data_IF_130337141055
#
_entry.id   IF_130337141055
#
_cell.length_a   1.000
_cell.length_b   1.000
_cell.length_c   1.000
_cell.angle_alpha   90.00
_cell.angle_beta   90.00
_cell.angle_gamma   90.00
#
_symmetry.space_group_name_H-M   'P 1'
#
loop_
_entity.id
_entity.type
_entity.pdbx_description
1 polymer ?
#
# COMPACT_ATOMS: atom_id res chain seq x y z
N UNK A 1 14.43 0.29 39.56
CA UNK A 1 13.88 1.27 40.10
C UNK A 1 14.95 2.33 40.99
N UNK A 2 15.26 1.21 42.19
CA UNK A 2 16.51 2.00 43.00
C UNK A 2 17.67 2.79 42.20
N UNK A 3 18.33 2.38 41.07
CA UNK A 3 19.06 3.06 40.39
C UNK A 3 18.76 4.44 39.32
N UNK A 4 17.20 4.29 39.68
CA UNK A 4 16.82 5.68 38.81
C UNK A 4 16.68 6.77 39.70
N UNK A 5 16.37 6.30 40.99
CA UNK A 5 15.77 7.62 42.05
C UNK A 5 17.37 8.02 42.50
N UNK A 6 18.49 7.07 42.93
CA UNK A 6 19.68 7.59 42.85
C UNK A 6 20.19 8.30 41.97
N UNK A 7 20.17 8.41 40.31
CA UNK A 7 20.69 9.12 39.37
C UNK A 7 19.99 10.67 39.67
N UNK A 8 18.30 10.43 39.58
CA UNK A 8 17.75 11.65 39.91
C UNK A 8 18.00 12.90 40.86
N UNK A 9 18.08 12.24 42.05
CA UNK A 9 18.56 12.80 43.44
C UNK A 9 19.86 13.75 43.50
N UNK A 10 20.97 13.02 42.68
CA UNK A 10 22.57 13.22 42.21
C UNK A 10 22.43 14.35 41.25
N UNK A 11 21.51 14.59 40.47
CA UNK A 11 20.88 15.21 39.34
C UNK A 11 20.63 16.54 39.94
N UNK A 12 19.52 16.17 40.82
CA UNK A 12 19.14 17.48 41.49
C UNK A 12 19.93 18.28 42.51
N UNK A 13 20.65 17.79 43.31
CA UNK A 13 21.84 18.25 43.90
C UNK A 13 22.73 18.47 43.28
N UNK A 14 23.25 18.33 42.24
CA UNK A 14 23.92 19.32 41.17
C UNK A 14 23.00 20.44 40.80
N UNK A 15 22.24 20.64 40.68
CA UNK A 15 21.72 21.37 40.19
C UNK A 15 21.76 22.41 41.02
N UNK A 16 20.72 22.28 42.08
CA UNK A 16 21.11 22.76 43.22
C UNK A 16 22.56 23.84 43.42
N UNK A 17 23.43 22.59 43.41
CA UNK A 17 24.78 23.80 43.79
C UNK A 17 25.35 24.62 42.46
N UNK A 18 25.04 23.88 41.32
CA UNK A 18 25.18 25.16 40.46
C UNK A 18 24.18 26.50 40.02
N UNK A 19 23.23 26.29 40.73
CA UNK A 19 22.18 27.51 40.91
C UNK A 19 22.76 28.44 41.87
N UNK A 20 23.52 28.00 43.16
CA UNK A 20 23.94 28.61 44.15
C UNK A 20 25.30 29.00 43.75
N UNK A 21 26.02 28.50 42.93
CA UNK A 21 27.36 29.55 42.52
C UNK A 21 27.08 30.50 41.90
N UNK A 22 26.04 30.09 40.68
CA UNK A 22 25.71 31.10 39.55
C UNK A 22 25.29 32.52 40.27
N UNK A 23 24.37 32.15 41.26
CA UNK A 23 23.85 33.10 43.04
C UNK A 23 24.68 34.00 43.03
N UNK A 24 25.72 33.54 43.53
CA UNK A 24 27.24 33.81 44.04
C UNK A 24 27.84 34.65 43.49
N UNK A 25 28.04 34.55 42.18
CA UNK A 25 28.67 34.98 41.40
C UNK A 25 27.83 36.41 40.95
N UNK A 26 26.34 36.18 41.07
CA UNK A 26 25.67 37.38 40.18
C UNK A 26 26.44 38.10 41.05
N UNK A 27 25.73 37.93 42.75
CA UNK A 27 26.08 38.81 44.15
C UNK A 27 27.46 39.74 44.09
N UNK A 28 28.43 38.69 43.41
CA UNK A 28 29.77 39.68 43.20
C UNK A 28 30.01 40.61 42.12
N UNK A 29 28.76 40.76 41.57
CA UNK A 29 28.62 41.76 40.67
C UNK A 29 27.67 42.57 40.81
N UNK A 30 26.92 42.61 42.60
CA UNK A 30 25.91 43.89 42.55
C UNK A 30 24.58 43.91 41.87
N UNK A 31 24.27 42.29 41.19
CA UNK A 31 23.10 41.85 40.74
C UNK A 31 21.64 41.59 42.52
N UNK A 32 20.70 42.43 42.15
CA UNK A 32 20.00 42.73 43.09
C UNK A 32 18.86 41.50 42.86
N UNK A 33 19.47 40.16 43.39
CA UNK A 33 18.28 39.21 42.99
C UNK A 33 18.19 37.89 43.59
N UNK A 34 17.13 37.76 44.54
CA UNK A 34 16.76 36.87 45.37
C UNK A 34 16.80 35.17 44.93
N UNK A 35 18.06 34.56 45.40
CA UNK A 35 18.34 33.43 45.52
C UNK A 35 17.16 32.12 45.05
N UNK A 36 15.59 32.26 45.63
CA UNK A 36 14.83 31.50 45.99
C UNK A 36 13.87 31.55 44.34
N UNK A 37 14.17 33.38 44.06
CA UNK A 37 13.30 33.70 42.51
C UNK A 37 14.13 33.25 41.24
N UNK A 38 15.33 33.56 41.39
CA UNK A 38 16.33 32.80 40.43
C UNK A 38 16.59 31.28 40.56
N UNK A 39 16.53 30.22 41.54
CA UNK A 39 16.37 29.21 41.67
C UNK A 39 14.58 28.82 40.54
N UNK A 40 13.83 29.77 40.83
CA UNK A 40 12.50 29.23 40.47
C UNK A 40 12.12 29.29 38.69
N UNK A 41 12.92 30.08 38.38
CA UNK A 41 13.18 30.68 37.36
C UNK A 41 13.59 29.83 36.14
N UNK A 42 15.59 29.29 36.70
CA UNK A 42 16.01 28.54 35.85
C UNK A 42 15.23 27.40 35.87
N UNK A 43 14.68 26.88 37.26
CA UNK A 43 14.29 25.55 37.40
C UNK A 43 12.90 25.01 36.05
N UNK A 44 12.32 26.58 36.13
CA UNK A 44 10.77 26.18 35.15
C UNK A 44 11.44 26.67 33.43
N UNK A 45 12.56 27.59 33.65
CA UNK A 45 13.45 27.48 32.05
C UNK A 45 14.05 26.20 31.92
N UNK A 46 14.67 25.44 32.55
CA UNK A 46 15.05 24.05 32.60
C UNK A 46 14.19 22.90 32.24
N UNK A 47 12.68 22.59 32.92
CA UNK A 47 11.68 22.40 32.55
C UNK A 47 11.07 22.61 31.09
N UNK A 48 10.72 23.65 30.90
CA UNK A 48 9.99 23.81 29.55
C UNK A 48 11.26 23.59 28.34
N UNK A 49 12.71 23.78 28.55
CA UNK A 49 13.64 23.33 27.16
C UNK A 49 13.40 21.89 27.51
N UNK A 50 13.32 21.32 28.50
CA UNK A 50 13.45 19.15 28.48
C UNK A 50 11.96 19.28 28.04
N UNK A 51 11.19 19.77 27.95
CA UNK A 51 9.89 19.46 27.23
C UNK A 51 9.82 19.40 25.97
N UNK A 52 10.35 20.64 25.69
CA UNK A 52 10.44 21.01 23.90
C UNK A 52 11.35 19.76 23.69
N UNK A 53 12.56 19.70 24.03
CA UNK A 53 13.95 18.70 23.75
C UNK A 53 13.17 17.43 23.41
N UNK A 54 12.05 17.11 24.65
CA UNK A 54 11.79 15.48 24.55
C UNK A 54 10.63 15.60 23.25
N UNK A 55 9.87 16.40 22.89
CA UNK A 55 8.61 16.88 22.21
C UNK A 55 9.37 16.85 20.59
N UNK A 56 10.72 17.35 20.69
CA UNK A 56 11.12 16.88 19.49
C UNK A 56 11.77 16.00 19.22
N UNK A 57 12.47 15.38 19.72
CA UNK A 57 12.75 14.09 20.01
C UNK A 57 11.81 13.17 19.52
N UNK A 58 10.86 13.26 20.48
CA UNK A 58 9.61 12.24 19.99
C UNK A 58 8.81 12.38 18.43
N UNK A 59 8.76 13.34 18.12
CA UNK A 59 8.89 14.04 16.67
C UNK A 59 9.23 13.45 15.71
N UNK A 60 10.93 13.62 16.02
CA UNK A 60 11.93 12.99 15.06
C UNK A 60 11.41 11.16 14.86
N UNK A 61 11.78 10.90 16.13
CA UNK A 61 11.24 9.32 15.93
C UNK A 61 10.29 8.41 15.48
N UNK A 62 8.90 9.51 16.04
CA UNK A 62 7.83 9.23 15.33
C UNK A 62 7.81 9.52 14.00
N UNK A 63 8.61 10.57 13.18
CA UNK A 63 8.36 10.81 12.06
C UNK A 63 9.39 9.85 11.38
N UNK A 64 10.55 9.29 11.73
CA UNK A 64 11.33 7.82 10.98
C UNK A 64 10.48 6.77 11.04
N UNK A 65 9.87 6.11 11.79
CA UNK A 65 9.45 5.11 12.10
C UNK A 65 7.98 5.26 11.57
N UNK A 66 7.65 6.23 10.70
CA UNK A 66 6.36 6.36 10.05
C UNK A 66 7.40 5.93 8.41
N UNK A 67 8.08 6.74 8.26
CA UNK A 67 9.11 6.74 6.90
C UNK A 67 9.30 4.84 6.50
N UNK A 68 9.98 4.76 7.89
CA UNK A 68 10.14 2.95 7.81
C UNK A 68 8.92 2.41 7.45
N UNK A 69 7.82 2.48 8.00
CA UNK A 69 6.80 1.53 7.71
C UNK A 69 6.48 1.92 6.32
N UNK A 70 6.56 3.26 5.65
CA UNK A 70 6.26 3.27 4.17
C UNK A 70 6.69 2.94 2.98
N UNK A 71 8.41 2.70 3.67
CA UNK A 71 9.32 2.00 3.04
C UNK A 71 9.01 0.57 3.05
N UNK A 72 8.62 0.04 3.81
CA UNK A 72 8.32 -1.39 3.71
C UNK A 72 7.76 -1.45 3.65
N UNK A 73 6.19 -0.39 3.59
CA UNK A 73 4.82 -1.15 2.60
C UNK A 73 4.93 -0.90 0.97
N UNK A 74 5.88 -0.09 0.61
CA UNK A 74 6.48 -0.07 -0.37
C UNK A 74 7.22 -1.37 -1.05
N UNK A 75 7.76 -1.48 -0.42
CA UNK A 75 8.86 -2.90 -0.81
C UNK A 75 8.13 -4.26 -0.93
N UNK A 76 7.16 -4.16 0.48
CA UNK A 76 6.02 -4.91 0.19
C UNK A 76 5.16 -5.17 -1.27
N UNK A 77 4.83 -4.47 -1.54
CA UNK A 77 4.08 -4.20 -3.04
C UNK A 77 4.72 -4.06 -4.11
N UNK A 78 5.66 -3.77 -4.55
CA UNK A 78 6.96 -4.08 -5.34
C UNK A 78 7.39 -5.53 -5.25
N UNK A 79 6.98 -6.36 -4.15
CA UNK A 79 7.29 -7.77 -3.98
C UNK A 79 6.66 -8.52 -4.76
N UNK A 80 5.24 -7.99 -4.10
CA UNK A 80 3.63 -8.65 -4.36
C UNK A 80 3.54 -8.43 -6.24
N UNK A 81 4.11 -7.23 -6.52
CA UNK A 81 4.01 -7.04 -8.31
C UNK A 81 4.79 -7.76 -8.67
N UNK A 82 5.76 -7.95 -8.51
CA UNK A 82 6.73 -8.59 -9.56
C UNK A 82 6.43 -10.54 -9.15
N UNK A 83 6.33 -10.92 -8.55
CA UNK A 83 5.69 -11.99 -8.38
C UNK A 83 3.81 -12.22 -8.97
N UNK A 84 2.96 -11.28 -8.89
CA UNK A 84 2.36 -11.13 -9.69
C UNK A 84 2.91 -10.86 -11.30
N UNK A 85 3.50 -10.12 -11.85
CA UNK A 85 3.90 -10.33 -12.93
C UNK A 85 4.62 -11.00 -13.49
N UNK A 86 5.19 -12.10 -12.28
CA UNK A 86 5.98 -13.56 -13.22
C UNK A 86 5.10 -14.71 -12.95
N UNK A 87 4.32 -14.77 -12.61
CA UNK A 87 2.90 -15.31 -12.73
C UNK A 87 2.14 -15.10 -14.09
N UNK A 88 1.99 -14.25 -14.22
CA UNK A 88 1.04 -13.27 -15.14
C UNK A 88 1.75 -13.71 -16.24
N UNK A 89 3.06 -13.37 -16.84
CA UNK A 89 4.03 -14.06 -17.67
C UNK A 89 4.16 -15.22 -17.66
N UNK A 90 4.12 -16.19 -17.04
CA UNK A 90 4.28 -17.33 -17.01
C UNK A 90 4.06 -18.32 -18.71
N UNK A 91 4.50 -18.98 -19.44
CA UNK A 91 4.19 -19.04 -21.09
C UNK A 91 2.90 -20.20 -21.10
N UNK A 92 2.32 -20.23 -20.22
CA UNK A 92 1.18 -20.78 -19.86
C UNK A 92 -0.17 -20.48 -19.62
N UNK A 93 0.23 -18.79 -18.55
CA UNK A 93 -0.73 -18.35 -18.76
C UNK A 93 -0.60 -16.73 -19.96
N UNK A 94 0.39 -16.52 -20.69
CA UNK A 94 0.22 -16.54 -21.85
C UNK A 94 -0.30 -17.07 -23.15
N UNK A 95 -0.33 -18.50 -22.87
CA UNK A 95 -1.04 -19.15 -24.24
C UNK A 95 -2.45 -19.49 -24.28
N UNK A 96 -3.02 -19.51 -22.35
CA UNK A 96 -4.04 -19.50 -22.55
C UNK A 96 -4.99 -18.16 -22.79
N UNK A 97 -4.30 -17.16 -22.30
CA UNK A 97 -4.62 -15.48 -22.83
C UNK A 97 -4.97 -15.80 -24.55
N UNK A 98 -3.75 -16.07 -25.07
CA UNK A 98 -3.95 -15.93 -26.81
C UNK A 98 -5.12 -17.13 -26.89
N UNK A 99 -5.38 -17.99 -26.78
CA UNK A 99 -6.11 -19.10 -27.12
C UNK A 99 -8.04 -18.05 -27.03
N UNK A 100 -8.02 -17.61 -25.39
CA UNK A 100 -9.05 -16.70 -24.79
C UNK A 100 -9.17 -15.49 -26.09
N UNK A 101 -8.14 -14.96 -26.36
CA UNK A 101 -7.88 -13.83 -27.49
C UNK A 101 -8.51 -14.09 -29.45
N UNK A 102 -8.21 -14.93 -29.56
CA UNK A 102 -8.12 -15.81 -30.94
C UNK A 102 -9.14 -16.55 -31.00
N UNK A 103 -9.86 -18.03 -30.07
CA UNK A 103 -10.50 -18.92 -30.68
C UNK A 103 -11.68 -18.95 -29.72
N UNK A 104 -11.70 -18.45 -28.35
CA UNK A 104 -12.86 -17.82 -27.47
C UNK A 104 -14.16 -17.31 -28.46
N UNK A 105 -15.45 -18.25 -28.93
CA UNK A 105 -16.83 -16.92 -29.84
C UNK A 105 -17.21 -16.54 -28.75
N UNK A 106 -17.57 -15.13 -29.45
CA UNK A 106 -18.27 -14.14 -28.60
C UNK A 106 -19.57 -14.52 -28.14
N UNK A 107 -20.22 -15.28 -28.61
CA UNK A 107 -21.20 -15.93 -27.80
C UNK A 107 -21.01 -17.32 -27.09
N UNK A 108 -22.01 -17.14 -26.09
CA UNK A 108 -21.19 -18.01 -24.93
C UNK A 108 -21.88 -19.20 -25.11
N UNK A 109 -23.30 -19.25 -25.36
CA UNK A 109 -23.71 -20.33 -26.60
C UNK A 109 -23.38 -21.24 -27.05
N UNK A 110 -22.48 -20.93 -28.35
CA UNK A 110 -21.92 -21.08 -29.25
C UNK A 110 -20.74 -22.49 -28.36
N UNK A 111 -20.07 -21.62 -27.59
CA UNK A 111 -19.17 -22.07 -26.75
C UNK A 111 -19.49 -23.19 -25.70
N UNK A 112 -20.70 -23.57 -25.29
CA UNK A 112 -21.63 -24.24 -24.43
C UNK A 112 -22.02 -25.61 -25.11
N UNK A 113 -22.36 -25.32 -26.21
CA UNK A 113 -22.62 -26.59 -27.34
C UNK A 113 -21.57 -26.93 -27.48
N UNK A 114 -20.52 -26.51 -27.93
CA UNK A 114 -19.63 -27.49 -27.96
C UNK A 114 -17.55 -27.31 -27.19
N UNK A 115 -17.89 -27.34 -26.20
CA UNK A 115 -16.63 -27.14 -25.39
C UNK A 115 -15.45 -27.86 -25.72
N UNK A 116 -13.97 -27.32 -26.37
CA UNK A 116 -13.07 -28.37 -26.12
C UNK A 116 -12.10 -28.25 -24.89
N UNK A 117 -11.86 -29.43 -24.29
CA UNK A 117 -10.62 -29.77 -23.03
C UNK A 117 -9.89 -28.10 -23.14
N UNK A 118 -8.93 -27.77 -23.87
CA UNK A 118 -7.69 -27.35 -24.10
C UNK A 118 -8.69 -25.48 -23.97
N UNK A 119 -9.72 -25.06 -25.11
CA UNK A 119 -10.69 -24.35 -24.34
C UNK A 119 -11.38 -23.61 -22.94
N UNK A 120 -11.42 -24.95 -22.56
CA UNK A 120 -11.80 -24.89 -21.06
C UNK A 120 -10.86 -24.62 -19.88
N UNK A 121 -9.30 -25.70 -20.04
CA UNK A 121 -8.44 -25.45 -19.32
C UNK A 121 -8.12 -23.51 -19.80
N UNK A 122 -7.91 -23.12 -20.54
CA UNK A 122 -7.51 -21.58 -21.21
C UNK A 122 -8.46 -20.79 -20.49
N UNK A 123 -9.65 -21.03 -20.39
CA UNK A 123 -10.35 -20.06 -19.77
C UNK A 123 -10.46 -19.89 -18.50
N UNK A 124 -10.68 -21.13 -17.55
CA UNK A 124 -10.19 -21.41 -16.02
C UNK A 124 -9.08 -20.52 -15.76
N UNK A 125 -7.81 -21.13 -16.51
CA UNK A 125 -6.79 -19.97 -16.14
C UNK A 125 -6.75 -18.99 -16.42
N UNK A 126 -7.30 -18.34 -17.42
CA UNK A 126 -6.85 -16.84 -17.16
C UNK A 126 -8.33 -16.33 -16.23
N UNK A 127 -9.42 -17.05 -16.31
CA UNK A 127 -10.53 -16.31 -14.85
C UNK A 127 -9.26 -16.38 -13.49
N UNK A 128 -8.86 -17.56 -13.49
CA UNK A 128 -8.44 -17.95 -12.07
C UNK A 128 -6.83 -16.87 -11.96
N UNK A 129 -6.45 -16.39 -13.19
CA UNK A 129 -5.72 -14.91 -13.32
C UNK A 129 -6.16 -14.01 -12.50
N UNK A 130 -7.26 -13.38 -13.35
CA UNK A 130 -7.88 -12.43 -12.97
C UNK A 130 -8.67 -12.18 -11.38
N UNK A 131 -8.59 -13.85 -10.91
CA UNK A 131 -9.32 -13.20 -9.83
C UNK A 131 -8.44 -13.27 -8.57
N UNK A 132 -6.96 -13.97 -9.01
CA UNK A 132 -5.86 -13.79 -7.86
C UNK A 132 -5.25 -11.91 -8.70
N UNK A 133 -5.41 -11.57 -9.25
CA UNK A 133 -5.18 -10.31 -9.12
C UNK A 133 -6.63 -9.75 -8.59
N UNK A 134 -7.44 -9.72 -8.31
CA UNK A 134 -8.64 -9.15 -8.08
C UNK A 134 -8.81 -9.44 -6.36
N UNK A 135 -8.12 -10.63 -5.72
CA UNK A 135 -7.81 -11.17 -4.17
C UNK A 135 -6.82 -10.48 -3.74
N UNK A 136 -5.49 -9.72 -4.40
CA UNK A 136 -4.35 -9.25 -3.93
C UNK A 136 -4.50 -7.36 -4.45
N UNK A 137 -5.67 -6.77 -4.87
CA UNK A 137 -6.06 -5.60 -5.60
C UNK A 137 -7.33 -5.60 -4.29
N UNK A 138 -7.93 -6.15 -3.73
CA UNK A 138 -9.23 -6.09 -2.71
C UNK A 138 -8.30 -5.59 -1.24
N UNK A 139 -8.97 -4.45 -1.18
CA UNK A 139 -9.22 -3.71 0.52
C UNK A 139 -7.39 -2.83 0.58
N UNK A 140 -7.01 -2.48 -0.77
CA UNK A 140 -5.39 -1.90 -0.49
C UNK A 140 -4.63 -2.85 0.28
N UNK A 141 -4.47 -4.04 -0.46
CA UNK A 141 -3.55 -4.27 -0.29
C UNK A 141 -2.08 -4.27 -1.31
N UNK A 142 -2.67 -4.13 -2.55
CA UNK A 142 -1.73 -3.41 -3.24
C UNK A 142 -3.04 -2.37 -3.77
N UNK A 143 -1.95 -1.02 -4.17
CA UNK A 143 -2.69 0.06 -4.14
C UNK A 143 -3.21 -0.20 -6.24
N UNK A 144 -4.20 0.36 -6.64
CA UNK A 144 -3.80 0.30 -7.96
C UNK A 144 -3.45 0.98 -8.48
N UNK A 145 -2.71 1.99 -8.36
CA UNK A 145 -1.62 2.87 -8.93
C UNK A 145 -0.58 2.34 -9.22
N UNK A 146 0.04 1.44 -8.00
CA UNK A 146 1.06 -0.03 -8.67
C UNK A 146 0.35 -0.83 -9.54
N UNK A 147 -0.40 -1.14 -9.89
CA UNK A 147 -1.00 -2.45 -10.44
C UNK A 147 -1.56 -1.65 -12.07
N UNK A 148 -2.18 -0.64 -11.91
CA UNK A 148 -3.10 -0.14 -13.17
C UNK A 148 -2.24 0.18 -14.44
N UNK A 149 -1.38 0.73 -13.89
CA UNK A 149 -0.10 1.56 -14.97
C UNK A 149 0.68 0.67 -16.40
N UNK A 150 0.21 -1.14 -15.54
CA UNK A 150 1.26 -2.04 -16.61
C UNK A 150 0.30 -2.81 -16.72
N UNK A 151 -0.74 -3.40 -15.82
CA UNK A 151 -1.57 -4.23 -16.18
C UNK A 151 -2.98 -4.08 -16.93
N UNK A 152 -3.50 -3.03 -16.92
CA UNK A 152 -4.63 -2.07 -17.30
C UNK A 152 -5.01 -3.03 -18.74
N UNK A 153 -4.31 -3.11 -20.00
CA UNK A 153 -4.66 -3.65 -21.05
C UNK A 153 -4.94 -5.17 -21.15
N UNK A 154 -3.82 -5.76 -19.96
CA UNK A 154 -4.24 -7.29 -20.42
C UNK A 154 -5.94 -7.59 -19.37
N UNK A 155 -5.80 -7.15 -18.56
CA UNK A 155 -7.33 -7.26 -17.72
C UNK A 155 -8.25 -6.87 -18.43
N UNK A 156 -8.32 -5.26 -18.91
CA UNK A 156 -9.69 -4.98 -19.69
C UNK A 156 -9.97 -5.73 -21.36
N UNK A 157 -8.89 -6.61 -21.78
CA UNK A 157 -9.12 -7.07 -23.30
C UNK A 157 -9.19 -8.83 -22.73
N UNK A 158 -8.66 -9.25 -21.85
CA UNK A 158 -9.08 -10.36 -21.07
C UNK A 158 -10.55 -10.80 -20.73
N UNK A 159 -11.50 -9.49 -19.92
CA UNK A 159 -12.85 -9.61 -19.92
C UNK A 159 -13.31 -9.11 -20.70
N UNK A 160 -13.16 -8.01 -21.73
CA UNK A 160 -13.97 -8.03 -22.84
C UNK A 160 -14.67 -8.90 -23.69
N UNK A 161 -13.68 -10.71 -23.98
CA UNK A 161 -14.31 -11.75 -23.89
C UNK A 161 -14.66 -12.50 -23.47
N UNK A 162 -14.20 -12.71 -21.53
CA UNK A 162 -14.67 -13.66 -20.60
C UNK A 162 -15.82 -13.33 -20.18
N UNK A 163 -16.13 -11.38 -20.10
CA UNK A 163 -17.17 -11.22 -18.65
C UNK A 163 -18.60 -11.07 -19.55
N UNK A 164 -18.81 -11.69 -20.47
CA UNK A 164 -20.08 -12.41 -21.39
C UNK A 164 -20.06 -14.06 -21.07
N UNK A 165 -19.37 -14.37 -20.71
CA UNK A 165 -19.30 -15.44 -20.76
C UNK A 165 -19.40 -16.16 -19.28
N UNK A 166 -18.67 -15.42 -18.41
CA UNK A 166 -19.34 -14.75 -17.14
C UNK A 166 -20.08 -14.95 -16.43
N UNK A 167 -21.09 -13.73 -17.15
CA UNK A 167 -22.24 -13.60 -17.15
C UNK A 167 -23.55 -14.57 -17.23
N UNK A 168 -23.27 -14.96 -18.47
CA UNK A 168 -24.19 -16.15 -18.90
C UNK A 168 -24.32 -17.30 -17.51
N UNK A 169 -22.77 -17.69 -17.66
CA UNK A 169 -22.22 -18.83 -16.70
C UNK A 169 -23.05 -18.46 -15.43
N UNK A 170 -23.34 -17.26 -14.38
CA UNK A 170 -23.72 -16.39 -13.52
C UNK A 170 -25.07 -17.03 -13.26
N UNK A 171 -25.85 -16.71 -14.67
CA UNK A 171 -27.27 -16.78 -14.81
C UNK A 171 -27.75 -18.32 -14.82
N UNK A 172 -27.03 -18.80 -15.52
CA UNK A 172 -27.49 -19.88 -15.33
C UNK A 172 -26.97 -21.25 -13.82
N UNK A 173 -25.84 -20.70 -13.67
CA UNK A 173 -25.53 -21.75 -12.11
C UNK A 173 -26.56 -20.66 -11.02
N UNK A 174 -27.32 -19.42 -11.17
CA UNK A 174 -27.74 -18.86 -10.00
C UNK A 174 -27.13 -18.88 -9.25
N UNK A 175 -25.77 -18.62 -9.51
CA UNK A 175 -24.31 -18.10 -8.59
C UNK A 175 -24.26 -16.63 -8.49
N UNK A 176 -24.51 -15.42 -8.09
CA UNK A 176 -24.11 -14.23 -8.03
C UNK A 176 -23.10 -13.57 -8.54
N UNK A 177 -22.20 -14.43 -7.45
CA UNK A 177 -20.84 -13.87 -7.03
C UNK A 177 -19.44 -14.74 -8.19
N UNK A 178 -20.07 -15.22 -9.07
CA UNK A 178 -19.26 -16.29 -10.18
C UNK A 178 -18.37 -14.77 -10.69
N UNK A 179 -17.37 -14.75 -10.46
CA UNK A 179 -16.07 -14.36 -10.70
C UNK A 179 -16.48 -12.51 -10.49
N UNK A 180 -17.23 -12.36 -9.81
CA UNK A 180 -17.65 -10.48 -9.56
C UNK A 180 -16.42 -9.71 -9.10
N UNK A 181 -15.61 -10.33 -8.05
CA UNK A 181 -14.81 -9.33 -7.83
C UNK A 181 -13.52 -9.23 -9.23
N UNK A 182 -13.33 -10.53 -10.37
CA UNK A 182 -12.46 -10.16 -11.06
C UNK A 182 -13.28 -9.00 -12.19
N UNK A 183 -14.70 -8.97 -12.36
CA UNK A 183 -15.85 -8.51 -13.18
C UNK A 183 -14.94 -6.42 -12.17
N UNK A 184 -15.17 -6.43 -11.05
CA UNK A 184 -15.05 -5.42 -10.42
C UNK A 184 -13.27 -4.73 -10.79
N UNK A 185 -12.40 -5.85 -10.59
CA UNK A 185 -11.17 -5.19 -11.17
C UNK A 185 -11.23 -4.67 -12.63
N UNK A 186 -12.02 -5.11 -13.55
CA UNK A 186 -11.38 -5.34 -14.78
C UNK A 186 -12.38 -3.68 -15.31
N UNK A 187 -13.06 -3.21 -14.27
CA UNK A 187 -14.02 -2.25 -14.67
C UNK A 187 -13.46 -0.89 -13.89
N UNK A 188 -12.42 -1.48 -12.60
CA UNK A 188 -11.38 -0.05 -12.55
C UNK A 188 -10.50 -0.05 -13.44
N UNK A 189 -9.24 -1.27 -14.37
CA UNK A 189 -8.75 -1.18 -15.33
C UNK A 189 -9.33 0.01 -16.25
N UNK A 190 -10.42 -0.70 -16.54
CA UNK A 190 -11.59 0.44 -17.98
C UNK A 190 -11.35 1.73 -17.36
N UNK A 191 -12.20 2.25 -16.31
CA UNK A 191 -12.15 3.79 -16.12
C UNK A 191 -10.78 4.20 -15.63
N UNK A 192 -9.92 3.59 -15.07
CA UNK A 192 -8.68 3.63 -15.23
C UNK A 192 -7.78 3.90 -16.61
N UNK A 193 -8.20 3.43 -17.54
CA UNK A 193 -7.84 3.64 -18.65
C UNK A 193 -8.59 5.19 -19.22
N UNK A 194 -9.88 5.40 -18.88
CA UNK A 194 -10.48 6.19 -19.49
C UNK A 194 -10.02 7.77 -18.83
N UNK A 195 -9.67 7.28 -17.83
CA UNK A 195 -9.18 8.59 -16.82
C UNK A 195 -7.81 8.95 -17.55
N UNK A 196 -7.02 8.40 -18.49
CA UNK A 196 -5.84 8.38 -18.83
C UNK A 196 -5.63 8.63 -19.98
N UNK A 197 -6.61 8.93 -20.87
CA UNK A 197 -6.66 9.06 -22.48
C UNK A 197 -6.51 7.65 -23.10
N UNK A 198 -6.51 6.45 -22.50
CA UNK A 198 -6.55 4.81 -23.42
C UNK A 198 -7.79 4.26 -23.79
N UNK A 199 -8.81 5.14 -23.90
CA UNK A 199 -10.30 4.84 -24.56
C UNK A 199 -9.95 4.41 -25.50
N UNK A 200 -8.88 3.94 -26.68
CA UNK A 200 -8.85 3.21 -27.73
C UNK A 200 -9.75 2.12 -27.94
N UNK A 201 -10.49 1.67 -28.89
CA UNK A 201 -11.14 0.64 -28.86
C UNK A 201 -10.31 -0.37 -28.71
N UNK A 202 -10.08 -1.57 -28.02
CA UNK A 202 -9.36 -3.11 -27.71
C UNK A 202 -9.19 -3.49 -29.49
N UNK A 203 -7.89 -2.82 -30.13
CA UNK A 203 -8.04 -3.59 -31.42
C UNK A 203 -7.33 -5.35 -31.41
N UNK A 204 -8.13 -5.43 -31.79
CA UNK A 204 -8.08 -7.21 -31.94
C UNK A 204 -7.09 -7.36 -33.33
N UNK A 205 -5.84 -7.68 -33.05
CA UNK A 205 -4.58 -8.44 -33.89
C UNK A 205 -5.08 -9.89 -34.43
N UNK A 206 -6.43 -9.37 -35.75
CA UNK A 206 -7.02 -10.56 -36.25
C UNK A 206 -6.10 -11.54 -37.10
N UNK A 207 -4.74 -11.23 -37.44
CA UNK A 207 -3.68 -12.06 -37.69
C UNK A 207 -2.57 -11.96 -36.53
N UNK A 208 -2.20 -12.78 -35.91
CA UNK A 208 -0.84 -12.46 -35.04
C UNK A 208 0.25 -12.75 -35.91
N UNK A 209 1.22 -12.06 -35.21
CA UNK A 209 2.79 -12.08 -35.42
C UNK A 209 3.10 -13.72 -34.70
#
# INVERSE_FOLDING_TARGET
MRKIFGLAFLGFLAWMVLILVLWLVLRAFNFATSFWTMAGALSSALTGASIAVAGFVAYRELSEAENDRREAEKSRHIDIADRLFNELNLQENIKARKWVYKSMPADPKIWQANPTPEGAEAIKRVLNSLDRVSFLTQEGWISDDVVMPWMHPMIAKSWEKLGTYVRYEREQRKEPYFYFYAEQVANRCRNWRIKHGYDEPTHWIDKGI
#
